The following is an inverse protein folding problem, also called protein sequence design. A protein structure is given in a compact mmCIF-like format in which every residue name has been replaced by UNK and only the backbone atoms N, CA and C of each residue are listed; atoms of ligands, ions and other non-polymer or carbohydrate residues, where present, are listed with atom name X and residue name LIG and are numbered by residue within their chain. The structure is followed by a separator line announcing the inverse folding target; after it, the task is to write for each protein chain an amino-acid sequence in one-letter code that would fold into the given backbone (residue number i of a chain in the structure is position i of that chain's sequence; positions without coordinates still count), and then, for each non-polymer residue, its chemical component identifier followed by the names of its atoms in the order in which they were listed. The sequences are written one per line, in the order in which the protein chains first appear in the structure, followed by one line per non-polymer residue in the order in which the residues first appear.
data_IF_272203222720
#
_entry.id   IF_272203222720
#
_cell.length_a   1.000
_cell.length_b   1.000
_cell.length_c   1.000
_cell.angle_alpha   90.00
_cell.angle_beta   90.00
_cell.angle_gamma   90.00
#
_symmetry.space_group_name_H-M   'P 1'
#
loop_
_entity.id
_entity.type
_entity.pdbx_description
1 polymer ?
#
# COMPACT_ATOMS: atom_id res chain seq x y z
N UNK A 1 -48.61 38.60 -17.58
CA UNK A 1 -49.96 37.83 -17.03
C UNK A 1 -50.15 36.57 -18.11
N UNK A 2 -49.77 35.00 -18.56
CA UNK A 2 -49.82 34.57 -19.36
C UNK A 2 -49.73 33.23 -18.57
N UNK A 3 -50.74 32.45 -17.57
CA UNK A 3 -50.65 31.12 -16.97
C UNK A 3 -50.82 30.24 -18.29
N UNK A 4 -49.63 29.30 -18.47
CA UNK A 4 -49.86 28.03 -18.94
C UNK A 4 -50.11 26.69 -18.27
N UNK A 5 -50.85 26.08 -18.26
CA UNK A 5 -51.62 24.69 -17.50
C UNK A 5 -50.93 23.85 -17.69
N UNK A 6 -50.37 22.81 -16.75
CA UNK A 6 -49.84 21.48 -16.69
C UNK A 6 -50.83 20.10 -17.24
N UNK A 7 -50.91 19.64 -18.16
CA UNK A 7 -51.47 18.09 -18.07
C UNK A 7 -50.66 16.87 -17.41
N UNK A 8 -52.16 17.05 -16.56
CA UNK A 8 -51.83 15.60 -15.89
C UNK A 8 -51.88 14.19 -16.38
N UNK A 9 -50.70 13.72 -16.64
CA UNK A 9 -50.66 11.86 -17.02
C UNK A 9 -51.01 11.02 -16.13
N UNK A 10 -52.32 10.34 -15.77
CA UNK A 10 -52.95 9.25 -15.14
C UNK A 10 -52.38 8.26 -15.68
N UNK A 11 -51.20 7.61 -15.17
CA UNK A 11 -51.00 6.03 -15.57
C UNK A 11 -51.86 4.69 -14.93
N UNK A 12 -52.77 4.06 -15.68
CA UNK A 12 -53.33 3.62 -14.77
C UNK A 12 -52.92 1.53 -15.12
N UNK A 13 -52.43 1.07 -13.54
CA UNK A 13 -51.90 -0.13 -13.37
C UNK A 13 -53.15 -0.70 -13.85
N UNK A 14 -52.46 -1.72 -14.48
CA UNK A 14 -52.99 -3.06 -15.06
C UNK A 14 -52.22 -4.57 -13.81
N UNK A 15 -53.09 -4.92 -13.06
CA UNK A 15 -52.30 -6.41 -12.14
C UNK A 15 -53.00 -7.46 -13.03
N UNK A 16 -52.20 -8.26 -13.37
CA UNK A 16 -52.10 -9.87 -14.13
C UNK A 16 -51.51 -10.79 -12.83
N UNK A 17 -52.83 -10.77 -12.27
CA UNK A 17 -52.35 -12.31 -11.43
C UNK A 17 -52.12 -13.62 -12.44
N UNK A 18 -50.95 -14.16 -12.37
CA UNK A 18 -50.71 -15.27 -12.65
C UNK A 18 -50.40 -16.04 -11.53
N UNK A 19 -51.26 -17.24 -11.58
CA UNK A 19 -51.08 -18.59 -10.60
C UNK A 19 -50.19 -19.71 -11.46
N UNK A 20 -49.21 -19.74 -10.85
CA UNK A 20 -48.27 -20.66 -11.21
C UNK A 20 -47.27 -21.87 -10.37
N UNK A 21 -47.68 -22.89 -9.98
CA UNK A 21 -47.56 -24.34 -9.47
C UNK A 21 -45.59 -24.32 -9.41
N UNK A 22 -45.73 -24.88 -7.81
CA UNK A 22 -44.22 -25.12 -7.50
C UNK A 22 -43.48 -26.50 -8.35
N UNK A 23 -42.95 -26.10 -8.52
CA UNK A 23 -41.22 -27.08 -9.29
C UNK A 23 -40.36 -27.17 -8.17
N UNK A 24 -39.80 -27.57 -7.17
CA UNK A 24 -38.82 -27.93 -6.78
C UNK A 24 -37.60 -28.28 -7.74
N UNK A 25 -36.78 -27.53 -8.25
CA UNK A 25 -35.55 -27.47 -8.88
C UNK A 25 -34.32 -27.55 -7.44
N UNK A 26 -33.98 -28.62 -7.40
CA UNK A 26 -32.72 -28.66 -6.72
C UNK A 26 -31.28 -28.13 -7.72
N UNK A 27 -31.11 -26.80 -7.70
CA UNK A 27 -30.06 -26.30 -8.69
C UNK A 27 -29.30 -25.99 -7.72
N UNK A 28 -28.09 -27.04 -7.37
CA UNK A 28 -26.94 -26.96 -6.99
C UNK A 28 -26.11 -25.97 -7.57
N UNK A 29 -26.47 -24.57 -7.18
CA UNK A 29 -25.68 -23.29 -7.51
C UNK A 29 -24.07 -23.19 -7.33
N UNK A 30 -23.98 -23.65 -8.42
CA UNK A 30 -21.72 -23.41 -8.16
C UNK A 30 -22.18 -22.06 -8.89
N UNK A 31 -22.50 -20.96 -7.44
CA UNK A 31 -21.55 -19.48 -7.80
C UNK A 31 -20.09 -19.58 -8.51
N UNK A 32 -20.05 -19.23 -9.57
CA UNK A 32 -18.85 -18.53 -10.14
C UNK A 32 -18.97 -17.85 -9.23
N UNK A 33 -17.44 -17.73 -8.56
CA UNK A 33 -17.06 -16.29 -8.13
C UNK A 33 -16.95 -15.11 -9.55
N UNK A 34 -17.71 -14.23 -9.46
CA UNK A 34 -17.43 -13.35 -10.71
C UNK A 34 -16.30 -12.72 -9.99
N UNK A 35 -14.67 -13.25 -11.17
CA UNK A 35 -13.95 -12.25 -10.92
C UNK A 35 -13.88 -11.06 -10.76
N UNK A 36 -13.81 -9.97 -10.07
CA UNK A 36 -14.10 -8.70 -9.42
C UNK A 36 -12.95 -8.25 -10.79
N UNK A 37 -13.45 -7.26 -11.40
CA UNK A 37 -12.50 -6.23 -12.74
C UNK A 37 -11.60 -5.95 -11.70
N UNK A 38 -10.08 -6.67 -12.03
CA UNK A 38 -8.69 -6.65 -12.07
C UNK A 38 -8.45 -4.85 -12.38
N UNK A 39 -7.95 -4.19 -11.75
CA UNK A 39 -7.77 -2.42 -11.14
C UNK A 39 -8.93 -1.84 -10.36
N UNK A 40 -10.14 -2.71 -9.82
CA UNK A 40 -10.98 -1.85 -9.14
C UNK A 40 -11.44 -2.93 -7.42
N UNK A 41 -10.21 -3.11 -7.32
CA UNK A 41 -10.66 -4.16 -5.83
C UNK A 41 -9.81 -3.21 -4.78
N UNK A 42 -11.26 -2.92 -3.98
CA UNK A 42 -11.57 -2.91 -2.59
C UNK A 42 -11.47 -4.17 -2.25
N UNK A 43 -9.93 -4.84 -1.13
CA UNK A 43 -10.25 -6.46 -0.94
C UNK A 43 -10.64 -5.72 -0.22
N UNK A 44 -12.32 -6.48 0.05
CA UNK A 44 -13.27 -6.21 1.56
C UNK A 44 -12.49 -6.63 2.95
N UNK A 45 -12.36 -6.08 3.85
CA UNK A 45 -11.62 -6.31 4.92
C UNK A 45 -12.88 -7.29 5.83
N UNK A 46 -12.40 -8.55 5.86
CA UNK A 46 -13.64 -9.44 6.89
C UNK A 46 -13.82 -8.67 7.62
N UNK A 47 -14.49 -8.28 8.47
CA UNK A 47 -14.97 -8.23 10.05
C UNK A 47 -14.08 -9.14 11.03
N UNK A 48 -13.03 -8.88 11.90
CA UNK A 48 -12.63 -9.62 12.28
C UNK A 48 -12.21 -10.97 12.85
N UNK A 49 -12.23 -11.95 12.71
CA UNK A 49 -12.34 -13.43 13.25
C UNK A 49 -11.06 -13.59 14.27
N UNK A 50 -11.53 -12.93 15.47
CA UNK A 50 -10.49 -13.30 16.50
C UNK A 50 -9.87 -14.63 16.67
N UNK A 51 -8.29 -14.14 16.04
CA UNK A 51 -7.45 -15.05 15.78
C UNK A 51 -6.97 -15.99 17.39
N UNK A 52 -7.03 -17.41 17.40
CA UNK A 52 -6.73 -17.81 18.93
C UNK A 52 -5.19 -17.44 18.94
N UNK A 53 -4.42 -16.77 20.09
CA UNK A 53 -3.63 -16.90 20.10
C UNK A 53 -2.95 -17.87 20.60
N UNK A 54 -2.02 -18.67 19.20
CA UNK A 54 -1.08 -19.77 19.60
C UNK A 54 0.16 -19.17 19.53
N UNK A 55 0.58 -18.65 20.31
CA UNK A 55 2.10 -18.16 20.64
C UNK A 55 3.07 -19.66 20.55
N UNK A 56 3.44 -19.63 19.35
CA UNK A 56 5.02 -20.76 19.10
C UNK A 56 5.84 -19.54 19.38
N UNK A 57 8.02 -19.88 20.10
CA UNK A 57 8.55 -19.13 19.79
C UNK A 57 9.29 -19.24 18.46
N UNK A 58 8.93 -18.99 17.36
CA UNK A 58 9.62 -18.99 16.31
C UNK A 58 10.35 -18.11 15.76
N UNK A 59 11.98 -18.50 15.82
CA UNK A 59 12.62 -17.52 15.91
C UNK A 59 12.47 -16.38 15.04
N UNK A 60 12.68 -14.54 15.60
CA UNK A 60 12.10 -13.40 15.11
C UNK A 60 13.57 -13.59 14.13
N UNK A 61 13.67 -13.99 12.94
CA UNK A 61 14.52 -12.82 12.07
C UNK A 61 14.57 -11.59 11.54
N UNK A 62 14.98 -11.35 12.75
CA UNK A 62 15.01 -9.97 13.16
C UNK A 62 15.68 -9.28 11.84
N UNK A 63 15.97 -9.03 11.02
CA UNK A 63 16.99 -8.43 10.33
C UNK A 63 17.36 -6.55 10.56
N UNK A 64 18.39 -6.86 11.14
CA UNK A 64 18.77 -5.62 12.01
C UNK A 64 19.24 -4.60 10.97
N UNK A 65 17.86 -3.81 10.31
CA UNK A 65 18.19 -2.99 9.33
C UNK A 65 19.00 -1.35 10.20
N UNK A 66 18.63 -1.34 11.12
CA UNK A 66 19.46 -0.42 11.69
C UNK A 66 18.54 0.72 12.64
N UNK A 67 19.01 1.57 13.40
CA UNK A 67 18.09 2.37 14.65
C UNK A 67 17.35 3.27 13.94
N UNK A 68 17.22 3.29 12.40
CA UNK A 68 16.52 4.36 11.91
C UNK A 68 14.96 3.74 11.03
N UNK A 69 15.08 1.98 11.06
CA UNK A 69 13.90 1.22 10.40
C UNK A 69 13.44 0.37 11.54
N UNK A 70 11.93 0.30 11.79
CA UNK A 70 11.67 -0.87 12.39
C UNK A 70 10.34 -1.78 11.55
N UNK A 71 11.06 -3.02 12.14
CA UNK A 71 10.07 -3.73 11.00
C UNK A 71 8.62 -4.53 11.82
N UNK A 72 7.93 -5.20 11.20
CA UNK A 72 6.67 -6.00 11.65
C UNK A 72 7.38 -7.37 11.86
N UNK A 73 7.01 -7.90 12.74
CA UNK A 73 7.04 -9.26 13.40
C UNK A 73 6.88 -10.09 12.33
N UNK A 74 7.54 -11.24 11.77
CA UNK A 74 7.28 -12.54 10.97
C UNK A 74 6.37 -13.41 11.44
N UNK A 75 5.59 -13.44 10.72
CA UNK A 75 4.20 -14.81 10.84
C UNK A 75 4.34 -16.03 10.28
N UNK A 76 3.93 -17.05 10.82
CA UNK A 76 4.14 -18.14 9.95
C UNK A 76 3.00 -18.02 8.89
N UNK A 77 3.42 -18.90 7.85
CA UNK A 77 2.81 -18.54 6.22
C UNK A 77 1.71 -19.31 6.10
N UNK A 78 0.49 -19.15 5.91
CA UNK A 78 -0.75 -19.58 5.93
C UNK A 78 -1.23 -19.84 4.62
N UNK A 79 -1.74 -20.67 3.90
CA UNK A 79 -2.27 -21.26 2.56
C UNK A 79 -3.11 -20.01 1.77
N UNK A 80 -4.16 -19.34 2.88
CA UNK A 80 -4.88 -18.10 2.26
C UNK A 80 -4.09 -16.56 2.11
N UNK A 81 -2.97 -16.78 2.97
CA UNK A 81 -1.67 -15.84 2.66
C UNK A 81 -1.05 -15.77 0.91
N UNK A 82 -0.79 -17.10 1.01
CA UNK A 82 -0.28 -16.99 -0.52
C UNK A 82 -1.32 -16.79 -1.44
N UNK A 83 -2.57 -17.22 -1.15
CA UNK A 83 -3.80 -16.61 -1.85
C UNK A 83 -3.79 -15.28 -2.22
N UNK A 84 -4.09 -14.78 -1.17
CA UNK A 84 -3.74 -13.62 -0.92
C UNK A 84 -2.88 -12.62 -1.52
N UNK A 85 -1.39 -12.68 -1.43
CA UNK A 85 -0.33 -12.06 -1.90
C UNK A 85 -0.37 -12.11 -3.56
N UNK A 86 -0.38 -13.52 -3.89
CA UNK A 86 -0.97 -14.13 -5.51
C UNK A 86 -1.92 -12.67 -6.03
N UNK A 87 -3.14 -13.08 -5.18
CA UNK A 87 -3.94 -11.65 -6.07
C UNK A 87 -3.53 -10.26 -5.93
N UNK A 88 -3.03 -9.86 -4.59
CA UNK A 88 -2.13 -8.62 -4.97
C UNK A 88 -1.15 -8.47 -5.98
N UNK A 89 -0.23 -9.31 -6.38
CA UNK A 89 1.21 -9.17 -7.42
C UNK A 89 0.29 -9.57 -8.67
N UNK A 90 -0.89 -10.31 -9.44
CA UNK A 90 -1.55 -10.34 -10.25
C UNK A 90 -2.24 -8.92 -10.42
N UNK A 91 -2.74 -8.80 -9.14
CA UNK A 91 -3.27 -6.96 -9.98
C UNK A 91 -2.48 -5.99 -9.97
N UNK A 92 -1.40 -6.18 -9.52
CA UNK A 92 -0.48 -5.02 -9.68
C UNK A 92 0.39 -5.28 -11.21
N UNK A 93 0.37 -6.75 -11.66
CA UNK A 93 1.09 -6.61 -13.06
C UNK A 93 -0.27 -6.31 -14.20
N UNK A 94 -1.26 -6.18 -13.99
CA UNK A 94 -2.60 -5.82 -15.02
C UNK A 94 -2.51 -4.43 -14.74
N UNK A 95 -2.83 -3.87 -13.94
CA UNK A 95 -3.47 -2.37 -13.31
C UNK A 95 -2.00 -1.97 -13.25
N UNK A 96 -0.60 -1.90 -13.63
CA UNK A 96 0.76 -1.26 -13.56
C UNK A 96 1.63 -1.65 -14.79
N UNK A 97 1.40 -2.37 -15.64
CA UNK A 97 2.28 -2.48 -16.71
C UNK A 97 2.45 -1.76 -17.64
N UNK A 98 1.38 -0.63 -17.85
CA UNK A 98 1.43 0.52 -18.18
C UNK A 98 3.03 1.31 -17.99
N UNK A 99 3.09 1.42 -16.59
CA UNK A 99 4.25 1.94 -15.94
C UNK A 99 5.65 2.00 -15.93
N UNK A 100 5.52 0.95 -17.03
CA UNK A 100 6.90 0.18 -17.79
C UNK A 100 8.21 1.28 -17.93
N UNK A 101 6.87 2.06 -18.92
CA UNK A 101 7.01 3.88 -19.62
C UNK A 101 7.00 4.68 -18.08
N UNK A 102 8.34 4.64 -17.91
CA UNK A 102 8.11 5.75 -16.45
C UNK A 102 7.56 7.16 -17.17
N UNK A 103 7.37 7.66 -17.74
CA UNK A 103 6.63 8.90 -18.41
C UNK A 103 5.36 9.10 -18.12
N UNK A 104 5.14 8.07 -18.26
CA UNK A 104 3.44 7.69 -17.78
C UNK A 104 3.28 7.80 -16.51
N UNK A 105 4.24 7.07 -15.64
CA UNK A 105 3.60 7.27 -14.29
C UNK A 105 3.79 8.84 -13.46
N UNK A 106 5.48 9.91 -14.49
CA UNK A 106 4.84 11.24 -14.06
C UNK A 106 3.96 11.90 -14.75
N UNK A 107 3.43 11.67 -15.94
CA UNK A 107 2.02 11.75 -16.74
C UNK A 107 0.40 11.97 -15.55
N UNK A 108 0.96 10.93 -15.04
CA UNK A 108 -0.71 10.20 -14.27
C UNK A 108 0.23 10.48 -12.78
N UNK A 109 0.97 11.41 -12.40
CA UNK A 109 0.82 12.77 -11.05
C UNK A 109 1.95 11.95 -10.46
N UNK A 110 2.47 10.71 -10.42
CA UNK A 110 3.61 10.47 -9.35
C UNK A 110 4.93 11.28 -9.40
N UNK A 111 5.79 11.68 -8.94
CA UNK A 111 7.14 12.32 -8.54
C UNK A 111 7.66 11.78 -8.17
N UNK A 112 9.24 11.47 -8.87
CA UNK A 112 10.29 10.95 -7.91
C UNK A 112 10.62 11.65 -6.73
N UNK A 113 10.89 10.58 -5.79
CA UNK A 113 11.31 11.31 -4.61
C UNK A 113 12.32 11.33 -4.55
N UNK A 114 13.57 12.68 -3.93
CA UNK A 114 14.64 13.00 -3.66
C UNK A 114 15.78 12.43 -5.29
N UNK A 115 15.07 13.25 -6.13
CA UNK A 115 15.82 12.76 -7.44
C UNK A 115 17.15 12.78 -7.70
N UNK A 116 18.07 13.92 -7.27
CA UNK A 116 18.85 14.18 -7.50
C UNK A 116 20.13 12.76 -6.18
N UNK A 117 19.27 12.48 -5.34
CA UNK A 117 20.13 11.64 -4.23
C UNK A 117 20.53 9.87 -5.09
N UNK A 118 21.52 9.59 -5.24
CA UNK A 118 21.25 8.16 -5.83
C UNK A 118 20.99 7.13 -4.69
N UNK A 119 19.79 6.03 -5.46
CA UNK A 119 19.33 5.25 -4.39
C UNK A 119 19.14 3.86 -5.67
N UNK A 120 18.92 3.41 -4.56
CA UNK A 120 19.31 1.29 -5.34
C UNK A 120 17.64 1.36 -6.25
N UNK A 121 16.41 1.99 -4.82
CA UNK A 121 15.16 1.35 -5.69
C UNK A 121 14.73 3.36 -5.71
N UNK A 122 14.30 3.78 -6.65
CA UNK A 122 13.71 4.74 -7.17
C UNK A 122 12.01 5.24 -6.03
N UNK A 123 11.66 5.93 -5.45
CA UNK A 123 10.02 5.88 -5.17
C UNK A 123 9.31 6.84 -6.21
N UNK A 124 8.71 6.34 -7.14
CA UNK A 124 7.79 7.83 -7.92
C UNK A 124 6.61 7.72 -7.18
N UNK A 125 6.55 8.58 -5.70
CA UNK A 125 5.55 8.51 -4.84
C UNK A 125 4.19 9.55 -5.36
N UNK A 126 3.12 8.76 -5.12
CA UNK A 126 1.75 9.51 -5.45
C UNK A 126 1.38 10.56 -4.23
N UNK A 127 1.75 11.54 -3.97
CA UNK A 127 0.67 12.87 -2.35
C UNK A 127 -0.48 12.20 -2.48
N UNK A 128 -1.19 12.07 -3.44
CA UNK A 128 -2.61 11.59 -3.48
C UNK A 128 -2.58 10.10 -3.02
N UNK A 129 -2.27 9.28 -3.21
CA UNK A 129 -2.73 7.81 -2.81
C UNK A 129 -1.86 7.56 -1.31
N UNK A 130 -0.91 8.44 -0.98
CA UNK A 130 -0.57 7.95 0.30
C UNK A 130 -0.88 8.53 1.40
N UNK A 131 -2.08 10.25 1.54
CA UNK A 131 -3.08 10.56 1.52
C UNK A 131 -4.06 9.42 2.02
N UNK A 132 -4.76 9.06 1.29
CA UNK A 132 -5.52 8.31 0.63
C UNK A 132 -5.43 6.50 1.47
N UNK A 133 -4.86 6.03 1.48
CA UNK A 133 -3.78 4.92 2.15
C UNK A 133 -4.14 5.33 3.55
N UNK A 134 -3.92 6.45 4.46
CA UNK A 134 -3.89 6.86 5.87
C UNK A 134 -5.49 6.10 6.45
N UNK A 135 -6.50 5.78 5.68
CA UNK A 135 -7.36 5.78 5.99
C UNK A 135 -8.19 4.57 5.52
N UNK A 136 -7.84 4.51 3.63
CA UNK A 136 -7.76 3.35 3.01
C UNK A 136 -7.37 2.07 2.53
N UNK A 137 -7.59 1.02 2.27
CA UNK A 137 -6.39 0.54 1.49
C UNK A 137 -7.21 -0.37 0.36
N UNK A 138 -6.69 0.38 -0.80
CA UNK A 138 -7.15 0.39 -2.54
C UNK A 138 -5.94 -0.17 -3.30
N UNK A 139 -5.81 -1.24 -3.84
CA UNK A 139 -4.85 -1.91 -4.57
C UNK A 139 -4.68 -1.42 -5.75
N UNK A 140 -5.63 -0.68 -6.35
CA UNK A 140 -5.57 0.21 -7.57
C UNK A 140 -4.64 1.24 -7.65
N UNK A 141 -4.11 2.07 -5.98
CA UNK A 141 -3.58 3.26 -5.34
C UNK A 141 -2.27 2.74 -4.69
N UNK A 142 -1.43 2.15 -5.19
CA UNK A 142 -0.29 2.34 -4.28
C UNK A 142 0.19 3.61 -4.39
N UNK A 143 0.96 3.74 -2.97
CA UNK A 143 1.83 5.09 -2.79
C UNK A 143 2.77 5.20 -3.12
N UNK A 144 3.66 4.67 -4.20
CA UNK A 144 4.60 4.50 -4.72
C UNK A 144 4.73 3.61 -5.89
N UNK A 145 5.35 3.77 -7.12
CA UNK A 145 6.11 2.74 -8.29
C UNK A 145 7.29 2.77 -7.82
N UNK A 146 7.87 1.52 -7.82
CA UNK A 146 8.87 1.25 -7.82
C UNK A 146 10.17 1.25 -9.12
N UNK A 147 11.03 1.88 -9.00
CA UNK A 147 11.77 1.68 -10.28
C UNK A 147 13.24 1.76 -9.93
N UNK A 148 14.11 0.81 -10.60
CA UNK A 148 15.74 0.70 -10.51
C UNK A 148 15.89 1.89 -11.57
N UNK A 149 17.22 2.71 -11.76
CA UNK A 149 17.68 3.34 -12.50
C UNK A 149 18.92 2.64 -13.26
N UNK A 150 18.38 3.06 -14.97
CA UNK A 150 19.29 2.17 -15.59
C UNK A 150 19.22 2.90 -16.77
N UNK A 151 20.76 3.85 -17.28
CA UNK A 151 21.20 4.90 -17.90
C UNK A 151 20.73 5.21 -17.72
N UNK A 152 19.97 7.02 -18.19
CA UNK A 152 19.22 7.75 -17.76
C UNK A 152 17.67 7.55 -17.89
N UNK A 153 16.99 6.19 -17.85
CA UNK A 153 15.71 6.09 -17.90
C UNK A 153 15.90 5.24 -16.07
N UNK A 154 14.15 4.85 -16.02
CA UNK A 154 13.79 3.70 -15.20
C UNK A 154 13.51 2.55 -15.59
N UNK A 155 13.93 1.69 -14.59
CA UNK A 155 12.83 0.23 -14.97
C UNK A 155 11.89 -0.18 -13.89
N UNK A 156 10.64 -0.27 -14.57
CA UNK A 156 10.03 -0.55 -13.26
C UNK A 156 9.97 -1.80 -12.60
N UNK A 157 9.80 -1.99 -11.41
CA UNK A 157 10.31 -3.12 -10.67
C UNK A 157 9.42 -3.59 -9.73
N UNK A 158 8.33 -2.26 -9.40
CA UNK A 158 7.46 -3.36 -8.15
C UNK A 158 6.52 -1.82 -7.70
N UNK A 159 5.95 -2.44 -6.59
CA UNK A 159 4.95 -1.01 -6.18
C UNK A 159 5.12 -0.95 -4.93
N UNK A 160 4.71 -0.06 -3.96
CA UNK A 160 4.67 0.56 -2.58
C UNK A 160 3.43 0.68 -1.91
N UNK A 161 2.73 -0.01 -1.41
CA UNK A 161 1.75 0.42 -0.31
C UNK A 161 2.00 1.09 0.72
N UNK A 162 1.04 1.94 1.75
CA UNK A 162 1.25 2.69 2.66
C UNK A 162 0.08 2.58 4.09
N UNK A 163 0.67 2.36 5.03
CA UNK A 163 -0.37 2.44 6.26
C UNK A 163 -0.19 3.41 7.03
N UNK A 164 -1.08 4.35 7.62
CA UNK A 164 -0.63 4.84 9.37
C UNK A 164 0.49 4.22 9.98
N UNK A 165 1.36 5.58 10.33
CA UNK A 165 2.39 4.77 11.64
C UNK A 165 1.76 4.49 12.78
N UNK A 166 0.42 4.78 13.39
CA UNK A 166 -0.40 4.22 14.18
C UNK A 166 -0.84 2.52 13.99
N UNK A 167 -0.56 2.44 12.76
CA UNK A 167 -1.55 0.73 12.36
C UNK A 167 -0.73 -0.21 13.40
N UNK A 168 -1.56 -1.19 13.71
CA UNK A 168 -1.12 -1.96 14.06
C UNK A 168 -0.40 -3.49 13.60
N UNK A 169 -0.28 -4.08 13.75
CA UNK A 169 0.52 -5.35 13.22
C UNK A 169 -1.15 -6.36 12.21
N UNK A 170 -1.64 -6.21 13.10
CA UNK A 170 -3.01 -7.46 12.81
C UNK A 170 -3.26 -6.35 11.24
N UNK A 171 -3.43 -5.11 11.64
CA UNK A 171 -3.95 -3.80 10.40
C UNK A 171 -3.09 -4.07 9.32
N UNK A 172 -2.03 -4.28 9.66
CA UNK A 172 -1.01 -4.15 8.39
C UNK A 172 -1.44 -5.46 7.85
N UNK A 173 -1.34 -6.74 8.46
CA UNK A 173 -1.71 -7.93 8.01
C UNK A 173 -2.80 -8.08 7.40
N UNK A 174 -4.06 -7.34 7.50
CA UNK A 174 -5.56 -7.33 6.45
C UNK A 174 -4.81 -6.61 5.50
N UNK A 175 -3.91 -5.68 5.18
CA UNK A 175 -3.47 -5.24 3.98
C UNK A 175 -2.75 -6.19 2.48
N UNK A 176 -1.70 -6.26 4.18
CA UNK A 176 -0.50 -7.38 3.11
C UNK A 176 -0.32 -8.24 4.01
N UNK A 177 -0.41 -9.40 3.67
CA UNK A 177 -0.03 -10.60 4.72
C UNK A 177 1.73 -10.48 5.46
N UNK A 178 1.83 -10.51 6.76
CA UNK A 178 3.08 -10.41 7.48
C UNK A 178 4.26 -11.64 6.98
N UNK A 179 3.43 -12.85 6.53
CA UNK A 179 4.11 -13.91 6.59
C UNK A 179 4.66 -14.06 5.15
N UNK A 180 4.51 -13.02 4.07
CA UNK A 180 4.94 -13.20 2.84
C UNK A 180 6.12 -11.62 2.64
N UNK A 181 5.05 -10.96 3.26
CA UNK A 181 5.80 -9.43 2.81
C UNK A 181 5.64 -8.57 4.00
N UNK A 182 7.49 -8.51 4.40
CA UNK A 182 7.14 -7.68 5.63
C UNK A 182 6.82 -6.02 5.37
N UNK A 183 6.04 -5.30 6.62
CA UNK A 183 6.37 -4.19 6.22
C UNK A 183 7.30 -3.38 7.35
N UNK A 184 7.78 -2.15 7.16
CA UNK A 184 8.93 -1.01 7.83
C UNK A 184 8.02 0.32 7.59
N UNK A 185 8.60 0.59 8.90
CA UNK A 185 8.61 2.17 9.42
C UNK A 185 9.63 2.71 9.66
N UNK A 186 10.10 4.34 9.00
CA UNK A 186 11.43 4.68 9.50
C UNK A 186 11.04 5.77 10.73
N UNK A 187 11.96 4.91 11.79
CA UNK A 187 11.98 5.62 12.99
C UNK A 187 13.05 6.75 13.74
N UNK A 188 12.98 7.46 14.65
CA UNK A 188 14.04 8.09 15.13
C UNK A 188 14.83 9.20 14.39
N UNK A 189 14.34 9.81 13.57
CA UNK A 189 15.18 10.49 12.24
C UNK A 189 15.48 12.10 13.26
N UNK A 190 16.94 12.29 12.70
CA UNK A 190 17.06 13.67 12.91
C UNK A 190 17.68 14.45 11.97
N UNK A 191 16.76 15.30 11.20
CA UNK A 191 17.37 16.44 10.30
C UNK A 191 17.76 17.58 10.65
N UNK A 192 18.91 18.11 9.69
CA UNK A 192 19.60 19.19 10.46
C UNK A 192 18.62 20.48 9.71
N UNK A 193 19.46 21.87 10.70
CA UNK A 193 18.32 22.92 10.26
C UNK A 193 19.03 23.53 9.10
N UNK A 194 17.63 23.66 8.00
CA UNK A 194 17.17 24.30 6.97
C UNK A 194 18.27 22.99 5.79
N UNK A 195 17.44 21.42 6.43
CA UNK A 195 18.13 20.17 5.47
C UNK A 195 17.53 20.39 4.21
N UNK A 196 18.06 19.34 3.34
CA UNK A 196 18.25 18.99 2.02
C UNK A 196 17.88 17.71 1.74
N UNK A 197 17.47 17.39 0.75
CA UNK A 197 17.09 15.80 0.24
C UNK A 197 18.68 15.15 0.37
N UNK A 198 19.81 15.63 0.54
CA UNK A 198 20.90 14.85 0.21
C UNK A 198 21.25 14.27 2.29
N UNK A 199 20.73 15.12 2.81
CA UNK A 199 20.82 14.91 4.07
C UNK A 199 20.55 13.49 4.67
N UNK A 200 19.53 13.42 4.07
CA UNK A 200 17.95 12.18 4.49
C UNK A 200 19.15 11.17 4.06
N UNK A 201 19.98 11.04 2.70
CA UNK A 201 20.49 9.57 2.19
C UNK A 201 22.20 9.73 2.70
N UNK A 202 23.12 10.75 3.07
CA UNK A 202 24.19 10.74 3.33
C UNK A 202 25.04 9.57 4.60
N UNK A 203 25.14 8.71 3.81
CA UNK A 203 25.54 7.94 4.92
C UNK A 203 27.25 8.03 5.78
N UNK A 204 27.54 9.26 5.50
CA UNK A 204 28.84 9.86 6.18
C UNK A 204 27.80 10.99 7.15
N UNK A 205 26.64 11.28 7.07
CA UNK A 205 26.08 12.18 8.06
C UNK A 205 25.65 11.47 9.45
N UNK A 206 26.11 12.25 10.87
CA UNK A 206 25.19 12.24 11.52
C UNK A 206 23.46 12.24 11.41
N UNK A 207 23.38 12.73 10.59
CA UNK A 207 21.52 12.73 10.65
C UNK A 207 21.23 12.23 9.37
N UNK A 208 19.62 11.73 9.19
CA UNK A 208 19.15 11.50 8.21
C UNK A 208 19.27 9.86 8.61
N UNK A 209 18.48 8.95 7.41
CA UNK A 209 18.27 7.42 7.20
C UNK A 209 19.72 6.60 7.75
N UNK A 210 20.57 7.52 7.61
CA UNK A 210 22.06 6.39 8.01
C UNK A 210 22.63 6.87 9.04
N UNK A 211 21.88 7.73 9.40
CA UNK A 211 22.52 8.94 10.49
C UNK A 211 23.14 7.76 12.02
N UNK A 212 23.62 8.64 12.97
CA UNK A 212 24.18 7.76 14.60
C UNK A 212 23.05 8.60 15.17
N UNK A 213 22.24 9.62 15.26
CA UNK A 213 21.52 10.69 16.08
C UNK A 213 20.09 9.83 16.32
N UNK A 214 19.95 9.12 17.19
CA UNK A 214 18.61 8.21 17.47
C UNK A 214 17.64 8.51 18.36
N UNK A 215 18.26 10.06 19.15
CA UNK A 215 16.92 10.14 20.02
C UNK A 215 16.91 11.53 20.14
N UNK A 216 15.74 12.37 20.88
CA UNK A 216 15.37 13.82 20.52
C UNK A 216 16.48 14.96 21.32
N UNK A 217 17.12 13.86 22.31
CA UNK A 217 17.81 14.63 23.37
C UNK A 217 19.08 15.35 22.25
N UNK A 218 19.61 14.11 21.18
CA UNK A 218 20.62 13.99 21.08
C UNK A 218 20.55 15.42 19.67
N UNK A 219 19.55 15.17 18.95
CA UNK A 219 18.97 15.90 17.68
C UNK A 219 18.83 16.97 18.21
N UNK A 220 18.49 17.67 20.00
CA UNK A 220 18.34 19.08 19.61
C UNK A 220 19.72 19.52 20.20
N UNK A 221 20.85 19.17 21.20
CA UNK A 221 22.33 19.02 21.16
C UNK A 221 22.82 19.90 20.05
N UNK A 222 22.34 19.32 18.59
CA UNK A 222 22.64 19.44 17.35
C UNK A 222 22.04 20.81 16.61
N UNK A 223 20.91 21.53 17.11
CA UNK A 223 19.84 22.05 16.27
C UNK A 223 19.37 21.53 15.03
N UNK A 224 19.04 20.26 15.55
CA UNK A 224 18.02 19.38 14.42
C UNK A 224 17.02 19.71 15.07
N UNK A 225 16.33 18.75 13.94
CA UNK A 225 14.67 18.27 13.95
C UNK A 225 14.31 17.00 14.21
N UNK A 226 14.18 16.28 15.21
CA UNK A 226 13.49 15.26 15.82
C UNK A 226 12.34 14.77 14.70
N UNK A 227 12.29 13.55 14.42
CA UNK A 227 10.78 12.91 13.97
C UNK A 227 10.87 11.68 14.84
N UNK A 228 10.09 11.17 15.53
CA UNK A 228 9.99 10.01 15.81
C UNK A 228 9.17 8.70 14.80
N UNK A 229 8.75 9.10 13.76
CA UNK A 229 8.28 8.30 12.98
C UNK A 229 8.19 9.14 11.63
N UNK A 230 8.48 8.88 10.29
CA UNK A 230 7.97 9.45 9.26
C UNK A 230 7.54 8.62 8.29
N UNK A 231 6.39 8.89 7.25
CA UNK A 231 6.22 8.37 5.88
C UNK A 231 5.06 6.85 6.24
N UNK A 232 4.95 6.56 7.44
CA UNK A 232 3.85 5.59 8.04
C UNK A 232 4.37 4.52 7.66
N UNK A 233 3.60 3.56 7.99
CA UNK A 233 4.04 2.37 7.54
C UNK A 233 4.48 2.08 5.75
N UNK A 234 5.23 1.07 5.48
CA UNK A 234 5.40 0.61 4.02
C UNK A 234 5.36 -0.71 3.63
N UNK A 235 5.35 -1.23 2.57
CA UNK A 235 5.50 -2.17 2.62
C UNK A 235 5.80 -2.40 0.65
N UNK A 236 7.18 -3.24 0.32
CA UNK A 236 7.19 -3.27 -1.01
C UNK A 236 7.17 -4.72 -1.83
N UNK A 237 6.44 -4.54 -2.87
CA UNK A 237 5.73 -5.30 -4.06
C UNK A 237 6.56 -5.37 -4.73
N UNK A 238 7.70 -6.43 -5.09
CA UNK A 238 8.64 -6.57 -6.85
C UNK A 238 7.29 -7.42 -7.39
N UNK A 239 7.61 -7.07 -8.53
CA UNK A 239 7.04 -7.17 -9.69
C UNK A 239 7.78 -8.24 -10.49
N UNK A 240 9.18 -7.42 -10.67
CA UNK A 240 10.20 -8.13 -11.50
C UNK A 240 11.46 -8.07 -11.26
N UNK A 241 12.10 -9.21 -10.76
CA UNK A 241 13.33 -9.49 -10.50
C UNK A 241 13.17 -9.49 -8.70
N UNK A 242 13.94 -9.83 -8.01
CA UNK A 242 14.29 -9.89 -6.91
C UNK A 242 14.75 -8.48 -6.36
N UNK A 243 13.93 -7.82 -5.90
CA UNK A 243 14.43 -6.78 -5.03
C UNK A 243 14.68 -6.87 -3.66
N UNK A 244 16.56 -6.76 -4.26
CA UNK A 244 16.89 -6.41 -2.75
C UNK A 244 16.43 -5.50 -1.79
N UNK A 245 15.80 -5.92 -0.77
CA UNK A 245 15.26 -5.41 0.70
C UNK A 245 16.70 -5.06 0.95
N UNK A 246 17.50 -3.81 0.76
CA UNK A 246 18.71 -3.14 1.41
C UNK A 246 18.03 -2.52 2.46
#
# INVERSE_FOLDING_TARGET
MRTKLLPIFLFLMIVLAACGSNQSQNQSSSQAVAKAPLCQSTIPVAPGTTASTSSQPGASRHMDMGPHMKMTSYRPVASSDLTRMNAIVQNAHVCFDKYKDYHLALQDGFQIFTPNVPQDIYHFASPQNFSEAQTTFDLAHPSALLYKKVGDGYQFVGVMYSAPASATEDQLNQRVPLSVAPWHLHVNFCLPAGDTEQTLFNANSLFGLTGTITTQAQCSKLGGTFYASMFGWMVHIPLFGSVSTG
#
